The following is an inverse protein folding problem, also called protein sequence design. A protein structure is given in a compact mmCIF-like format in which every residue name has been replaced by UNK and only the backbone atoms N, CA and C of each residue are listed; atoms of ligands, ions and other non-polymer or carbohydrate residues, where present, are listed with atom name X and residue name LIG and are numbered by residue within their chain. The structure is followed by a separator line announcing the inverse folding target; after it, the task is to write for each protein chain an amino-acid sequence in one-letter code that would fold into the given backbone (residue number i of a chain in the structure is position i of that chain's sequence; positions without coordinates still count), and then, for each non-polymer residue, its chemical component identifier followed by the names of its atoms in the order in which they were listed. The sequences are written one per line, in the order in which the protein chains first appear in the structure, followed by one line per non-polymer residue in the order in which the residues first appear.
data_IF_396443657997
#
_entry.id   IF_396443657997
#
_cell.length_a   1.000
_cell.length_b   1.000
_cell.length_c   1.000
_cell.angle_alpha   90.00
_cell.angle_beta   90.00
_cell.angle_gamma   90.00
#
_symmetry.space_group_name_H-M   'P 1'
#
loop_
_entity.id
_entity.type
_entity.pdbx_description
1 polymer ?
#
# COMPACT_ATOMS: atom_id res chain seq x y z
N UNK A 1 -2.04 17.62 4.21
CA UNK A 1 -3.97 17.50 4.47
C UNK A 1 -4.00 17.29 2.45
N UNK A 2 -4.58 16.13 2.36
CA UNK A 2 -5.07 15.16 1.10
C UNK A 2 -5.56 15.92 0.52
N UNK A 3 -5.48 17.02 -0.47
CA UNK A 3 -5.99 17.70 -1.73
C UNK A 3 -7.02 18.52 -0.95
N UNK A 4 -7.48 19.64 -1.44
CA UNK A 4 -8.03 21.06 -1.00
C UNK A 4 -9.58 20.93 -1.50
N UNK A 5 -9.95 19.98 -1.77
CA UNK A 5 -11.71 19.42 -2.06
C UNK A 5 -12.83 19.93 -0.85
N UNK A 6 -13.29 20.44 -0.83
CA UNK A 6 -14.68 20.31 0.17
C UNK A 6 -15.28 19.34 0.74
N UNK A 7 -15.67 18.39 -0.46
CA UNK A 7 -16.02 17.01 -0.57
C UNK A 7 -14.89 15.88 0.45
N UNK A 8 -13.40 16.21 0.52
CA UNK A 8 -12.48 15.48 0.58
C UNK A 8 -12.14 15.87 2.56
N UNK A 9 -13.08 16.89 2.82
CA UNK A 9 -12.80 17.02 4.14
C UNK A 9 -13.56 16.02 5.03
N UNK A 10 -14.62 15.90 4.35
CA UNK A 10 -15.44 15.08 5.34
C UNK A 10 -14.74 13.09 5.12
N UNK A 11 -14.18 13.08 3.94
CA UNK A 11 -13.61 11.94 3.55
C UNK A 11 -12.60 11.67 4.50
N UNK A 12 -11.83 12.66 4.83
CA UNK A 12 -10.63 12.87 5.60
C UNK A 12 -11.24 12.23 7.21
N UNK A 13 -12.05 13.24 7.50
CA UNK A 13 -12.69 13.12 8.77
C UNK A 13 -13.35 11.67 9.05
N UNK A 14 -13.60 11.12 8.81
CA UNK A 14 -14.26 9.60 8.31
C UNK A 14 -12.92 8.45 8.25
N UNK A 15 -12.24 8.97 7.41
CA UNK A 15 -11.14 8.07 6.88
C UNK A 15 -10.30 8.04 8.69
N UNK A 16 -9.64 9.20 9.37
CA UNK A 16 -9.17 9.98 10.60
C UNK A 16 -10.13 8.71 11.40
N UNK A 17 -11.44 8.78 11.33
CA UNK A 17 -12.52 8.37 12.79
C UNK A 17 -12.63 6.62 12.33
N UNK A 18 -12.11 6.04 11.41
CA UNK A 18 -12.28 4.82 10.38
C UNK A 18 -10.68 3.97 11.18
N UNK A 19 -9.40 5.18 11.17
CA UNK A 19 -8.53 4.98 11.41
C UNK A 19 -8.02 5.18 13.02
N UNK A 20 -8.72 5.76 13.81
CA UNK A 20 -9.06 5.78 15.40
C UNK A 20 -9.72 4.69 15.86
N UNK A 21 -10.61 4.24 15.31
CA UNK A 21 -11.48 3.00 16.01
C UNK A 21 -10.82 2.20 15.54
N UNK A 22 -9.68 1.81 14.68
CA UNK A 22 -9.26 0.62 14.17
C UNK A 22 -8.09 0.57 15.18
N UNK A 23 -7.48 1.71 15.39
CA UNK A 23 -6.64 2.01 16.28
C UNK A 23 -6.49 1.01 17.79
N UNK A 24 -7.73 2.16 18.34
CA UNK A 24 -8.47 1.57 19.89
C UNK A 24 -8.91 0.65 19.92
N UNK A 25 -9.13 0.02 18.66
CA UNK A 25 -9.86 -1.65 18.84
C UNK A 25 -8.68 -2.82 18.96
N UNK A 26 -7.65 -1.99 18.29
CA UNK A 26 -6.68 -3.11 18.10
C UNK A 26 -5.79 -2.90 19.73
N UNK A 27 -5.78 -1.66 20.46
CA UNK A 27 -5.32 -1.71 22.02
C UNK A 27 -6.73 -2.42 22.87
N UNK A 28 -7.47 -2.48 23.09
CA UNK A 28 -8.74 -2.90 23.94
C UNK A 28 -8.74 -4.08 23.33
N UNK A 29 -8.63 -5.00 22.01
CA UNK A 29 -9.02 -6.22 21.94
C UNK A 29 -7.59 -6.80 21.64
N UNK A 30 -6.56 -6.95 22.33
CA UNK A 30 -4.92 -7.47 22.07
C UNK A 30 -4.96 -8.84 21.37
N UNK A 31 -5.72 -9.71 22.12
CA UNK A 31 -5.79 -11.05 21.35
C UNK A 31 -6.00 -11.19 20.41
N UNK A 32 -7.20 -10.80 19.83
CA UNK A 32 -7.43 -10.30 18.26
C UNK A 32 -6.47 -10.61 17.04
N UNK A 33 -5.37 -9.62 17.78
CA UNK A 33 -4.07 -9.16 17.07
C UNK A 33 -3.00 -10.23 17.36
N UNK A 34 -3.19 -10.85 18.60
CA UNK A 34 -1.95 -11.87 18.74
C UNK A 34 -1.95 -13.06 17.68
N UNK A 35 -0.79 -13.27 17.61
CA UNK A 35 -0.32 -14.80 16.58
C UNK A 35 -1.30 -15.95 17.19
N UNK A 36 -2.05 -16.91 16.61
CA UNK A 36 -2.71 -18.39 17.15
C UNK A 36 -1.21 -19.19 17.46
N UNK A 37 -1.86 -19.83 18.68
CA UNK A 37 -0.14 -20.43 18.94
C UNK A 37 -0.35 -22.06 18.21
N UNK A 38 -2.00 -21.92 18.41
CA UNK A 38 -2.76 -23.39 18.49
C UNK A 38 -2.87 -24.90 16.87
N UNK A 39 -2.71 -24.03 15.97
CA UNK A 39 -2.50 -24.43 15.19
C UNK A 39 -2.04 -24.75 13.73
N UNK A 40 -0.67 -25.09 13.20
CA UNK A 40 0.43 -25.02 12.24
C UNK A 40 0.39 -23.74 11.86
N UNK A 41 1.00 -22.96 12.66
CA UNK A 41 2.28 -21.94 12.19
C UNK A 41 1.73 -21.28 11.41
N UNK A 42 0.73 -20.21 11.74
CA UNK A 42 0.15 -18.76 10.84
C UNK A 42 -0.36 -17.60 11.84
N UNK A 43 -0.79 -16.31 11.10
CA UNK A 43 -1.60 -15.34 11.45
C UNK A 43 -3.12 -15.82 11.84
N UNK A 44 -3.49 -17.09 11.98
CA UNK A 44 -5.01 -17.63 11.75
C UNK A 44 -4.94 -17.82 10.37
N UNK A 45 -6.60 -18.11 9.72
CA UNK A 45 -7.37 -18.15 8.97
C UNK A 45 -7.55 -16.26 8.31
N UNK A 46 -7.93 -16.45 6.73
CA UNK A 46 -7.60 -15.15 6.16
C UNK A 46 -8.37 -13.75 6.99
N UNK A 47 -9.46 -14.04 7.47
CA UNK A 47 -10.00 -13.29 8.18
C UNK A 47 -8.90 -12.15 9.08
N UNK A 48 -7.96 -12.92 10.18
CA UNK A 48 -7.36 -12.42 10.98
C UNK A 48 -5.79 -11.42 10.17
N UNK A 49 -5.21 -12.17 9.77
CA UNK A 49 -4.17 -11.85 8.03
C UNK A 49 -4.81 -10.49 8.03
N UNK A 50 -5.93 -10.47 7.32
CA UNK A 50 -6.89 -9.10 6.92
C UNK A 50 -7.21 -8.10 7.77
N UNK A 51 -7.44 -8.54 8.67
CA UNK A 51 -7.79 -7.66 10.15
C UNK A 51 -6.48 -6.84 10.12
N UNK A 52 -5.17 -7.85 10.46
CA UNK A 52 -4.11 -6.95 10.90
C UNK A 52 -3.73 -6.30 9.96
N UNK A 53 -3.55 -6.37 8.63
CA UNK A 53 -3.45 -5.48 7.41
C UNK A 53 -4.06 -4.65 7.63
N UNK A 54 -5.41 -4.41 7.92
CA UNK A 54 -6.62 -3.42 7.86
C UNK A 54 -6.05 -2.64 9.27
N UNK A 55 -5.25 -2.85 10.37
CA UNK A 55 -4.85 -2.45 11.71
C UNK A 55 -3.72 -1.46 11.09
N UNK A 56 -2.71 -2.00 10.57
CA UNK A 56 -1.44 -1.78 9.36
C UNK A 56 -1.55 -0.70 9.10
N UNK A 57 -2.44 -0.66 7.82
CA UNK A 57 -3.06 0.43 7.21
C UNK A 57 -3.38 1.60 7.55
N UNK A 58 -4.77 1.39 8.76
CA UNK A 58 -5.08 2.28 9.40
C UNK A 58 -3.57 3.31 10.04
N UNK A 59 -2.76 2.42 11.25
CA UNK A 59 -1.67 2.73 11.72
C UNK A 59 -1.17 3.40 10.81
N UNK A 60 -0.53 2.98 9.91
CA UNK A 60 0.60 3.65 9.13
C UNK A 60 0.19 5.26 8.47
N UNK A 61 -1.61 4.97 8.05
CA UNK A 61 -2.23 6.28 7.49
C UNK A 61 -2.20 7.71 8.92
N UNK A 62 -2.35 6.87 10.24
CA UNK A 62 -2.54 8.18 11.26
C UNK A 62 -1.26 8.33 11.55
N UNK A 63 -0.47 7.54 11.66
CA UNK A 63 1.19 8.09 12.01
C UNK A 63 1.15 8.74 10.88
N UNK A 64 1.24 8.88 9.16
CA UNK A 64 1.49 9.51 8.46
C UNK A 64 0.70 10.92 8.37
N UNK A 65 -0.59 11.04 9.06
CA UNK A 65 -1.21 12.02 9.61
C UNK A 65 -0.81 12.94 10.41
N UNK A 66 0.17 12.26 11.62
CA UNK A 66 0.26 12.55 13.15
C UNK A 66 1.54 13.29 12.76
N UNK A 67 2.11 13.28 11.29
CA UNK A 67 3.84 13.24 11.18
C UNK A 67 4.96 12.39 11.84
N UNK A 68 4.61 10.76 12.78
CA UNK A 68 4.92 10.53 13.68
C UNK A 68 5.75 9.11 12.78
N UNK A 69 7.33 8.80 13.16
CA UNK A 69 7.42 8.11 12.52
C UNK A 69 7.03 6.35 13.28
N UNK A 70 7.11 5.36 12.43
CA UNK A 70 6.58 3.55 12.42
C UNK A 70 7.69 3.39 13.10
N UNK A 71 7.37 2.15 14.19
CA UNK A 71 8.23 1.63 14.77
C UNK A 71 7.93 0.17 14.01
N UNK A 72 8.73 -0.59 12.66
CA UNK A 72 8.21 -1.64 12.24
C UNK A 72 8.77 -2.93 13.30
N UNK A 73 8.19 -3.76 13.66
CA UNK A 73 8.57 -5.05 14.00
C UNK A 73 8.09 -6.04 13.43
N UNK A 74 9.00 -7.37 13.93
CA UNK A 74 9.02 -8.56 12.84
C UNK A 74 7.43 -9.32 12.90
N UNK A 75 6.82 -8.61 13.47
CA UNK A 75 5.28 -8.69 13.73
C UNK A 75 4.53 -8.09 12.06
N UNK A 76 4.97 -7.35 11.71
CA UNK A 76 4.33 -6.16 10.92
C UNK A 76 4.67 -6.90 9.35
N UNK A 77 5.69 -7.19 9.32
CA UNK A 77 6.12 -7.90 8.01
C UNK A 77 5.38 -9.38 8.09
N UNK A 78 5.63 -10.19 8.79
CA UNK A 78 5.17 -11.58 8.58
C UNK A 78 3.20 -11.40 8.26
N UNK A 79 2.71 -10.41 8.87
CA UNK A 79 0.99 -9.79 8.71
C UNK A 79 0.68 -10.07 7.33
N UNK A 80 1.68 -8.95 6.90
CA UNK A 80 1.61 -8.48 5.61
C UNK A 80 1.99 -9.53 4.59
N UNK A 81 2.97 -10.23 4.63
CA UNK A 81 3.01 -11.30 4.12
C UNK A 81 1.78 -12.60 3.99
N UNK A 82 0.98 -13.00 5.21
CA UNK A 82 0.14 -13.91 5.26
C UNK A 82 -0.89 -13.21 4.85
N UNK A 83 -1.47 -12.05 4.83
CA UNK A 83 -2.21 -11.20 4.32
C UNK A 83 -1.95 -11.55 2.77
N UNK A 84 -0.67 -11.22 1.93
CA UNK A 84 -0.62 -11.49 0.80
C UNK A 84 -0.86 -12.90 0.40
N UNK A 85 -0.30 -13.85 0.98
CA UNK A 85 -0.78 -14.90 0.59
C UNK A 85 -2.17 -15.46 0.56
N UNK A 86 -2.92 -15.15 1.74
CA UNK A 86 -3.85 -15.63 2.15
C UNK A 86 -5.17 -14.90 0.46
N UNK A 87 -4.52 -13.42 0.23
CA UNK A 87 -5.53 -13.17 -1.13
C UNK A 87 -4.92 -14.00 -2.34
N UNK A 88 -3.50 -14.25 -2.75
CA UNK A 88 -3.16 -15.17 -3.36
C UNK A 88 -3.86 -16.33 -3.02
N UNK A 89 -4.39 -16.90 -2.62
CA UNK A 89 -4.77 -18.03 -2.23
C UNK A 89 -6.18 -18.17 -2.32
N UNK A 90 -7.54 -17.12 -2.37
CA UNK A 90 -8.55 -16.87 -2.60
C UNK A 90 -8.99 -17.53 -4.23
N UNK A 91 -10.14 -18.35 -3.59
CA UNK A 91 -10.92 -18.67 -5.08
C UNK A 91 -10.62 -18.06 -6.17
N UNK A 92 -11.02 -18.35 -7.79
CA UNK A 92 -11.22 -17.77 -8.78
C UNK A 92 -12.11 -16.56 -8.40
N UNK A 93 -13.09 -16.76 -7.95
CA UNK A 93 -14.53 -15.97 -7.96
C UNK A 93 -14.84 -15.14 -7.20
N UNK A 94 -13.73 -14.87 -6.28
CA UNK A 94 -13.14 -13.71 -5.06
C UNK A 94 -12.35 -13.24 -5.78
N UNK A 95 -11.71 -13.50 -6.82
CA UNK A 95 -10.46 -13.03 -7.34
C UNK A 95 -10.50 -11.57 -8.07
N UNK A 96 -11.37 -10.66 -7.88
CA UNK A 96 -11.63 -9.81 -8.09
C UNK A 96 -10.90 -8.46 -8.27
N UNK A 97 -10.92 -6.87 -8.83
CA UNK A 97 -10.00 -5.88 -8.47
C UNK A 97 -9.74 -5.38 -7.43
N UNK A 98 -10.59 -5.81 -6.15
CA UNK A 98 -10.57 -5.52 -4.87
C UNK A 98 -9.12 -6.27 -4.08
N UNK A 99 -9.48 -8.01 -4.35
CA UNK A 99 -8.51 -8.82 -3.63
C UNK A 99 -7.53 -8.51 -4.98
N UNK A 100 -7.10 -8.31 -5.94
CA UNK A 100 -5.84 -8.07 -6.77
C UNK A 100 -5.29 -6.72 -6.43
N UNK A 101 -6.15 -5.88 -5.97
CA UNK A 101 -5.43 -4.29 -5.51
C UNK A 101 -4.62 -4.61 -4.57
N UNK A 102 -5.30 -5.19 -3.31
CA UNK A 102 -4.92 -5.73 -1.81
C UNK A 102 -3.80 -6.44 -2.10
N UNK A 103 -3.39 -7.30 -3.30
CA UNK A 103 -1.67 -7.83 -3.07
C UNK A 103 -0.83 -6.99 -3.49
N UNK A 104 -1.16 -5.85 -4.97
CA UNK A 104 -0.52 -4.67 -5.15
C UNK A 104 -0.18 -3.86 -4.33
N UNK A 105 -0.93 -3.60 -2.99
CA UNK A 105 -0.53 -2.65 -2.28
C UNK A 105 0.26 -3.51 -0.99
N UNK A 106 -0.04 -4.96 -0.93
CA UNK A 106 1.05 -5.21 0.11
C UNK A 106 2.56 -5.13 0.12
N UNK A 107 2.31 -5.48 -1.82
CA UNK A 107 3.81 -5.85 -2.47
C UNK A 107 4.62 -4.05 -2.45
N UNK A 108 3.99 -2.86 -2.28
CA UNK A 108 3.89 -1.72 -2.52
C UNK A 108 4.28 -1.30 -1.12
N UNK A 109 3.94 -1.94 0.14
CA UNK A 109 3.59 -1.43 1.56
C UNK A 109 5.15 -2.07 2.32
N UNK A 110 5.79 -3.08 1.76
CA UNK A 110 6.55 -4.37 1.65
C UNK A 110 7.65 -3.01 1.23
N UNK A 111 7.82 -2.63 0.02
CA UNK A 111 8.86 -2.06 -0.27
C UNK A 111 8.84 -0.23 0.06
N UNK A 112 7.89 0.25 0.26
CA UNK A 112 7.74 1.36 1.75
C UNK A 112 8.87 1.48 2.81
N UNK A 113 8.37 0.02 3.32
CA UNK A 113 9.32 -0.55 4.42
C UNK A 113 10.49 -0.32 4.44
N UNK A 114 11.11 -1.05 3.14
CA UNK A 114 12.40 -1.38 2.70
C UNK A 114 13.19 -2.65 2.48
N UNK A 115 11.61 -3.56 2.80
CA UNK A 115 11.50 -4.53 2.48
C UNK A 115 11.23 -5.09 1.47
N UNK A 116 12.06 -4.88 -0.09
CA UNK A 116 12.28 -5.18 -1.08
C UNK A 116 12.45 -6.59 -1.81
N UNK A 117 12.62 -7.69 -0.82
CA UNK A 117 13.12 -8.92 -0.94
C UNK A 117 11.65 -9.68 -0.69
N UNK A 118 10.55 -8.75 0.52
CA UNK A 118 9.26 -9.09 0.83
C UNK A 118 8.55 -8.87 -0.41
N UNK A 119 8.42 -8.09 -1.02
CA UNK A 119 7.83 -7.07 -2.23
C UNK A 119 8.10 -7.70 -3.45
N UNK A 120 8.97 -8.45 -3.87
CA UNK A 120 9.17 -9.43 -5.16
C UNK A 120 8.81 -10.32 -4.33
N UNK A 121 8.73 -11.19 -3.69
CA UNK A 121 8.31 -12.27 -2.88
C UNK A 121 6.65 -12.33 -3.43
N UNK A 122 6.05 -11.05 -2.58
CA UNK A 122 4.45 -10.91 -3.28
C UNK A 122 4.21 -10.62 -4.48
N UNK A 123 4.70 -9.69 -5.08
CA UNK A 123 4.17 -9.46 -6.21
C UNK A 123 4.39 -10.29 -7.04
N UNK A 124 5.25 -11.74 -7.36
CA UNK A 124 5.56 -12.42 -8.03
C UNK A 124 4.88 -13.65 -8.02
N UNK A 125 4.03 -13.69 -6.62
CA UNK A 125 3.08 -14.47 -6.51
C UNK A 125 1.84 -15.45 -8.11
N UNK A 126 2.24 -16.23 -8.06
CA UNK A 126 1.61 -16.91 -9.72
C UNK A 126 -0.21 -16.78 -9.37
N UNK A 127 -0.77 -15.31 -9.88
CA UNK A 127 -2.09 -15.80 -9.95
C UNK A 127 -2.11 -14.44 -11.25
N UNK A 128 -2.99 -14.53 -12.11
CA UNK A 128 -3.27 -13.37 -13.36
C UNK A 128 -4.13 -12.15 -12.28
N UNK A 129 -3.53 -10.74 -13.25
CA UNK A 129 -4.07 -9.61 -12.75
C UNK A 129 -4.92 -9.21 -14.00
N UNK A 130 -6.29 -9.70 -14.17
CA UNK A 130 -6.84 -9.34 -15.03
C UNK A 130 -7.61 -7.93 -15.31
N UNK A 131 -7.69 -7.62 -14.19
CA UNK A 131 -8.31 -6.40 -13.71
C UNK A 131 -7.29 -5.01 -13.72
N UNK A 132 -6.53 -5.44 -12.87
CA UNK A 132 -5.33 -4.65 -12.37
C UNK A 132 -4.51 -4.65 -13.06
N UNK A 133 -3.97 -5.35 -14.35
CA UNK A 133 -2.40 -5.75 -14.96
C UNK A 133 -2.07 -4.56 -15.40
N UNK A 134 -1.99 -3.82 -15.58
CA UNK A 134 -1.13 -2.11 -16.02
C UNK A 134 0.05 -1.92 -14.46
N UNK A 135 -1.22 -1.87 -13.15
CA UNK A 135 -0.32 -1.63 -11.81
C UNK A 135 0.43 -2.17 -11.58
N UNK A 136 -0.15 -4.15 -11.84
CA UNK A 136 0.79 -5.02 -10.90
C UNK A 136 1.68 -5.12 -11.51
N UNK A 137 2.10 -4.98 -13.81
CA UNK A 137 3.40 -5.10 -14.13
C UNK A 137 4.55 -3.66 -14.09
N UNK A 138 3.55 -2.48 -13.25
CA UNK A 138 4.24 -1.16 -12.96
C UNK A 138 4.52 -1.24 -11.85
N UNK A 139 4.39 -1.83 -10.96
CA UNK A 139 4.66 -2.37 -9.50
C UNK A 139 5.89 -3.31 -9.23
N UNK A 140 5.77 -4.40 -10.10
CA UNK A 140 6.63 -5.67 -10.16
C UNK A 140 7.65 -4.56 -10.96
N UNK A 141 8.29 -3.80 -12.23
CA UNK A 141 9.09 -3.42 -12.53
C UNK A 141 9.41 -2.27 -11.99
N UNK A 142 8.53 -2.01 -11.05
CA UNK A 142 9.33 -0.80 -10.22
C UNK A 142 10.23 -1.45 -8.86
N UNK A 143 9.27 -2.94 -8.22
CA UNK A 143 9.92 -3.22 -7.41
C UNK A 143 11.40 -3.97 -7.57
N UNK A 144 11.14 -4.37 -8.80
CA UNK A 144 12.49 -5.25 -9.46
C UNK A 144 13.98 -4.76 -9.69
N UNK A 145 13.27 -3.09 -10.14
CA UNK A 145 14.75 -2.39 -10.64
C UNK A 145 14.86 -1.51 -8.97
N UNK A 146 14.46 -1.45 -8.56
CA UNK A 146 14.46 -1.19 -6.63
C UNK A 146 15.20 -2.15 -6.06
N UNK A 147 15.04 -3.48 -6.47
CA UNK A 147 15.59 -4.29 -5.41
C UNK A 147 16.99 -4.53 -6.01
N UNK A 148 17.50 -4.41 -7.36
CA UNK A 148 18.61 -4.19 -8.19
C UNK A 148 19.79 -2.81 -8.18
N UNK A 149 18.85 -2.02 -7.27
CA UNK A 149 19.87 -0.51 -6.70
C UNK A 149 21.13 -1.45 -5.86
N UNK A 150 22.58 -0.74 -5.71
CA UNK A 150 23.25 -0.98 -4.35
C UNK A 150 22.68 -0.82 -3.22
N UNK A 151 22.42 -1.39 -1.91
CA UNK A 151 22.39 -0.97 -0.58
C UNK A 151 22.73 0.39 -0.38
N UNK A 152 21.64 0.91 -0.03
CA UNK A 152 22.39 2.64 0.24
C UNK A 152 22.22 3.30 -0.78
N UNK A 153 21.91 3.51 -2.14
CA UNK A 153 21.68 4.05 -3.12
C UNK A 153 20.47 4.20 -3.22
N UNK A 154 20.50 5.68 -3.62
CA UNK A 154 19.19 6.81 -4.60
C UNK A 154 19.59 6.50 -5.97
N UNK A 155 17.86 6.43 -6.33
CA UNK A 155 17.52 6.50 -7.77
C UNK A 155 18.02 7.82 -8.29
N UNK A 156 19.11 8.01 -9.02
CA UNK A 156 19.70 9.22 -9.95
C UNK A 156 18.22 9.61 -11.02
N UNK A 157 18.48 10.85 -10.69
CA UNK A 157 17.49 12.26 -11.00
C UNK A 157 17.20 11.84 -12.58
N UNK A 158 17.44 11.42 -13.78
CA UNK A 158 17.78 11.35 -14.85
C UNK A 158 17.70 9.80 -14.99
N UNK A 159 17.12 9.02 -13.95
CA UNK A 159 17.12 7.57 -14.62
C UNK A 159 15.79 7.45 -15.37
N UNK A 160 15.83 6.13 -16.12
CA UNK A 160 14.64 5.41 -16.90
C UNK A 160 13.46 5.37 -15.71
N UNK A 161 14.56 4.60 -14.72
CA UNK A 161 13.84 4.29 -13.19
C UNK A 161 12.71 5.64 -12.54
N UNK A 162 12.93 6.70 -12.55
CA UNK A 162 12.35 7.77 -12.10
C UNK A 162 11.04 7.89 -13.34
N UNK A 163 11.46 8.13 -14.54
CA UNK A 163 10.19 8.23 -15.60
C UNK A 163 9.19 6.55 -15.55
N UNK A 164 9.95 5.62 -15.06
CA UNK A 164 8.68 4.65 -14.92
C UNK A 164 8.21 4.75 -13.48
N UNK A 165 8.52 5.59 -12.52
CA UNK A 165 7.76 5.88 -11.08
C UNK A 165 6.75 6.28 -12.01
N UNK A 166 7.09 8.13 -12.04
CA UNK A 166 6.55 8.89 -12.72
C UNK A 166 5.35 8.91 -13.30
N UNK A 167 5.38 7.80 -14.15
CA UNK A 167 4.73 7.35 -15.29
C UNK A 167 3.18 6.60 -14.57
N UNK A 168 2.97 6.53 -13.45
CA UNK A 168 1.54 6.29 -12.83
C UNK A 168 1.25 6.72 -11.28
N UNK A 169 2.55 7.33 -10.79
CA UNK A 169 3.09 8.25 -9.61
C UNK A 169 1.52 9.46 -10.04
N UNK A 170 1.49 10.33 -10.84
CA UNK A 170 0.99 11.51 -11.29
C UNK A 170 -0.62 10.62 -11.30
N UNK A 171 -0.57 9.61 -12.16
CA UNK A 171 -2.10 9.32 -12.25
C UNK A 171 -2.42 8.91 -10.99
N UNK A 172 -2.00 7.97 -9.83
CA UNK A 172 -2.75 8.01 -8.59
C UNK A 172 -2.42 9.30 -7.96
N UNK A 173 -1.59 10.24 -7.96
CA UNK A 173 -1.72 11.48 -7.29
C UNK A 173 -2.90 12.07 -7.70
N UNK A 174 -3.70 12.14 -8.93
CA UNK A 174 -4.47 12.64 -9.35
C UNK A 174 -6.57 12.26 -8.98
N UNK A 175 -6.89 13.69 -8.65
CA UNK A 175 -8.29 12.79 -7.92
C UNK A 175 -9.07 12.19 -8.28
N UNK A 176 -8.78 13.11 -9.82
CA UNK A 176 -10.53 12.56 -10.93
C UNK A 176 -10.33 10.66 -10.83
N UNK A 177 -9.55 10.04 -10.63
CA UNK A 177 -9.94 8.56 -10.62
C UNK A 177 -10.67 8.11 -9.59
N UNK A 178 -10.85 9.11 -8.58
CA UNK A 178 -12.06 8.30 -7.27
C UNK A 178 -13.00 8.74 -7.97
N UNK A 179 -13.34 9.19 -9.26
CA UNK A 179 -14.91 9.58 -9.75
C UNK A 179 -15.04 8.46 -10.52
N UNK A 180 -14.37 7.83 -11.16
CA UNK A 180 -14.79 7.01 -12.50
C UNK A 180 -15.52 6.10 -11.78
N UNK A 181 -17.42 6.09 -11.96
CA UNK A 181 -18.38 5.21 -11.30
C UNK A 181 -19.00 4.61 -12.87
N UNK A 182 -20.01 3.65 -12.66
CA UNK A 182 -20.71 3.21 -13.80
C UNK A 182 -19.92 2.58 -15.02
N UNK A 183 -20.27 2.92 -16.41
CA UNK A 183 -19.55 2.22 -17.19
C UNK A 183 -18.15 2.62 -17.71
N UNK A 184 -17.71 4.03 -17.54
CA UNK A 184 -16.00 4.06 -17.09
C UNK A 184 -15.41 3.51 -16.52
N UNK A 185 -15.69 3.13 -15.39
CA UNK A 185 -15.11 1.99 -14.17
C UNK A 185 -15.07 0.52 -14.73
N UNK A 186 -16.16 0.42 -15.62
CA UNK A 186 -16.16 -1.14 -16.20
C UNK A 186 -15.09 -1.18 -17.26
N UNK A 187 -15.28 0.10 -18.27
CA UNK A 187 -13.85 -0.16 -19.47
C UNK A 187 -12.67 0.25 -18.71
N UNK A 188 -12.30 0.90 -17.62
CA UNK A 188 -11.14 0.84 -17.17
C UNK A 188 -10.53 -0.99 -16.47
N UNK A 189 -11.28 -1.12 -15.86
CA UNK A 189 -11.69 -2.91 -15.43
C UNK A 189 -11.17 -3.74 -16.77
N UNK A 190 -12.11 -3.48 -17.93
CA UNK A 190 -11.95 -3.94 -18.87
C UNK A 190 -10.13 -4.20 -20.14
N UNK A 191 -9.66 -3.05 -19.30
CA UNK A 191 -8.35 -2.49 -19.85
C UNK A 191 -7.26 -2.89 -19.07
N UNK A 192 -7.33 -3.34 -17.82
CA UNK A 192 -6.34 -4.07 -16.51
C UNK A 192 -5.71 -2.54 -15.90
N UNK A 193 -7.26 -1.78 -15.82
CA UNK A 193 -6.79 -0.25 -15.70
C UNK A 193 -7.31 0.20 -14.12
N UNK A 194 -8.14 -1.34 -13.41
CA UNK A 194 -9.10 -1.04 -12.13
C UNK A 194 -7.95 -0.91 -11.27
N UNK A 195 -8.21 0.30 -10.52
CA UNK A 195 -7.76 -0.26 -8.83
C UNK A 195 -8.57 0.07 -7.92
N UNK A 196 -9.38 -0.82 -6.67
CA UNK A 196 -10.13 -0.83 -5.57
C UNK A 196 -10.16 0.60 -5.54
N UNK A 197 -11.19 1.29 -4.92
CA UNK A 197 -11.08 2.82 -4.17
C UNK A 197 -10.91 3.22 -3.26
N UNK A 198 -11.19 2.19 -2.64
CA UNK A 198 -10.40 1.59 -1.23
C UNK A 198 -8.91 1.80 -1.00
N UNK A 199 -8.44 1.35 -2.44
CA UNK A 199 -6.98 0.90 -2.34
C UNK A 199 -6.16 2.32 -2.36
N UNK A 200 -6.58 2.96 -2.86
CA UNK A 200 -6.02 4.58 -3.22
C UNK A 200 -5.35 5.37 -2.17
N UNK A 201 -5.97 5.69 -1.64
CA UNK A 201 -5.01 6.06 -0.33
C UNK A 201 -3.74 5.90 0.44
N UNK A 202 -4.01 4.82 0.35
CA UNK A 202 -2.43 3.44 0.73
C UNK A 202 -1.73 3.51 -0.12
N UNK A 203 -2.21 3.29 -1.85
CA UNK A 203 -1.28 3.32 -2.55
C UNK A 203 -0.55 4.83 -2.23
N UNK A 204 -0.98 6.02 -2.59
CA UNK A 204 -0.41 7.20 -2.76
C UNK A 204 0.20 7.30 -1.13
N UNK A 205 0.02 6.82 -0.56
CA UNK A 205 0.93 6.96 0.72
C UNK A 205 2.22 5.73 0.48
N UNK A 206 1.80 4.74 -0.05
CA UNK A 206 3.11 4.06 -0.21
C UNK A 206 4.23 4.38 -1.45
N UNK A 207 3.48 5.27 -2.46
CA UNK A 207 4.55 5.52 -2.78
C UNK A 207 5.09 6.72 -2.79
N UNK A 208 4.69 7.95 -1.74
CA UNK A 208 5.13 8.90 -1.15
C UNK A 208 6.30 8.48 -0.80
N UNK A 209 6.24 7.42 0.33
CA UNK A 209 7.67 6.73 0.85
C UNK A 209 8.24 6.43 0.13
N UNK A 210 7.84 5.44 -1.18
CA UNK A 210 8.74 5.08 -1.94
C UNK A 210 9.85 6.26 -2.68
N UNK A 211 9.19 7.42 -3.11
CA UNK A 211 9.73 8.28 -3.10
C UNK A 211 10.51 9.03 -2.30
N UNK A 212 10.23 9.29 -1.14
CA UNK A 212 11.48 10.16 -0.23
C UNK A 212 12.65 8.81 0.01
N UNK A 213 12.49 7.62 -0.10
CA UNK A 213 13.52 6.43 0.57
C UNK A 213 14.26 6.29 -0.50
N UNK A 214 14.18 6.07 -1.90
CA UNK A 214 15.13 5.59 -3.13
C UNK A 214 14.60 6.95 -3.97
N UNK A 215 14.22 7.91 -4.35
CA UNK A 215 14.15 8.43 -5.77
C UNK A 215 14.70 10.77 -4.60
N UNK A 216 14.76 10.71 -3.38
CA UNK A 216 14.82 12.00 -3.00
C UNK A 216 16.25 11.81 -2.08
N UNK A 217 16.61 10.85 -2.29
CA UNK A 217 18.07 10.84 -1.47
C UNK A 217 17.98 10.71 0.29
N UNK A 218 16.79 10.21 0.49
CA UNK A 218 16.80 10.71 2.24
C UNK A 218 16.77 9.78 2.90
N UNK A 219 17.87 9.00 3.35
CA UNK A 219 18.08 7.58 3.20
C UNK A 219 17.03 6.95 4.67
N UNK A 220 17.41 7.76 5.44
CA UNK A 220 17.11 7.52 6.65
C UNK A 220 15.54 8.65 7.24
N UNK A 221 14.22 7.88 7.56
CA UNK A 221 13.67 8.72 8.35
C UNK A 221 14.28 9.09 9.42
N UNK A 222 15.10 10.13 9.90
CA UNK A 222 14.69 10.59 10.98
C UNK A 222 14.41 12.30 10.46
N UNK A 223 13.50 12.48 10.29
CA UNK A 223 12.84 13.67 10.27
C UNK A 223 11.12 13.18 10.67
N UNK A 224 10.68 14.55 11.66
CA UNK A 224 9.41 14.76 11.68
C UNK A 224 8.81 15.64 10.15
N UNK A 225 7.75 15.12 9.69
CA UNK A 225 7.16 14.46 8.68
C UNK A 225 6.57 15.84 7.98
N UNK A 226 6.64 17.17 7.85
CA UNK A 226 6.55 18.48 7.03
C UNK A 226 6.67 17.74 5.97
N UNK A 227 7.76 17.51 5.39
CA UNK A 227 8.75 17.32 3.92
C UNK A 227 7.08 15.95 3.49
N UNK A 228 6.82 15.09 4.25
CA UNK A 228 6.08 13.91 3.48
C UNK A 228 4.35 14.73 3.16
N UNK A 229 4.15 15.15 3.69
CA UNK A 229 2.60 15.72 3.63
C UNK A 229 2.73 17.12 2.60
N UNK A 230 4.03 17.69 2.43
CA UNK A 230 4.01 18.60 0.82
C UNK A 230 4.38 17.53 -0.22
N UNK A 231 4.88 16.25 0.07
CA UNK A 231 5.12 15.60 -1.26
C UNK A 231 3.40 14.95 -2.00
N UNK A 232 2.51 14.71 -0.92
CA UNK A 232 1.31 14.37 -0.68
C UNK A 232 0.37 15.57 -1.77
N UNK A 233 0.85 16.66 -1.11
CA UNK A 233 -0.47 17.54 -1.15
C UNK A 233 -0.43 18.60 -2.44
N UNK A 234 0.79 18.39 -2.67
CA UNK A 234 1.27 19.39 -4.29
C UNK A 234 0.79 18.61 -5.46
#
# INVERSE_FOLDING_TARGET
MLCCAPEQTDLIAIFLDYTRQKIERAQTEPQRWERDSSEIGGWGGYQKAQRWYEFLRGDLFSRCLLGEAFVLEPRHFEALQACAEEQAGQKNNFWDEMSQSALIECALTAAAWGRLDMAQSIIKMRRSFKWTQRYAEWARSLIDQLAALPAGQTVASNSALVAHFDSLFDEIRHPTLLLTTGEVAREAARRGEAISPTSWPLLRLNLAMLKQRYFLGKPEVAPGMRDLVALVSA
#
